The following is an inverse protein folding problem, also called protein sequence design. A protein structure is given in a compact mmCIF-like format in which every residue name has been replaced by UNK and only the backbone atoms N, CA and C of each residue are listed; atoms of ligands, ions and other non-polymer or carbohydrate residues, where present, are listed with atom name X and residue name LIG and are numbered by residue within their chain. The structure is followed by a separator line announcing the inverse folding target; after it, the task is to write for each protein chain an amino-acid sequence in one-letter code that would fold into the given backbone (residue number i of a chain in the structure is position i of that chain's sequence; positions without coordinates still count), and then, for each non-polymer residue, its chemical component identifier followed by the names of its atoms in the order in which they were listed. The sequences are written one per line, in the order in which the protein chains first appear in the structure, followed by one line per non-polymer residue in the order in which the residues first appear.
data_IF_024804400955
#
_entry.id   IF_024804400955
#
_cell.length_a   1.000
_cell.length_b   1.000
_cell.length_c   1.000
_cell.angle_alpha   90.00
_cell.angle_beta   90.00
_cell.angle_gamma   90.00
#
_symmetry.space_group_name_H-M   'P 1'
#
loop_
_entity.id
_entity.type
_entity.pdbx_description
1 polymer ?
#
# COMPACT_ATOMS: atom_id res chain seq x y z
N UNK A 1 -30.63 -15.01 1.60
CA UNK A 1 -29.39 -15.19 2.65
C UNK A 1 -28.18 -14.58 1.63
N UNK A 2 -27.61 -14.00 2.28
CA UNK A 2 -26.41 -13.43 1.61
C UNK A 2 -25.28 -14.52 2.05
N UNK A 3 -24.78 -15.58 1.01
CA UNK A 3 -23.66 -15.92 0.56
C UNK A 3 -22.47 -15.58 1.19
N UNK A 4 -21.28 -15.27 2.44
CA UNK A 4 -20.40 -15.16 2.30
C UNK A 4 -19.47 -15.26 1.04
N UNK A 5 -19.01 -14.12 0.95
CA UNK A 5 -17.93 -14.46 -0.22
C UNK A 5 -16.66 -15.16 0.33
N UNK A 6 -15.64 -15.54 -0.99
CA UNK A 6 -14.39 -16.55 -0.96
C UNK A 6 -13.82 -15.46 -0.13
N UNK A 7 -13.11 -16.21 1.01
CA UNK A 7 -12.02 -15.17 1.48
C UNK A 7 -10.94 -14.13 0.64
N UNK A 8 -10.30 -13.72 1.41
CA UNK A 8 -9.95 -12.64 0.62
C UNK A 8 -7.98 -13.42 0.26
N UNK A 9 -7.36 -13.33 -0.45
CA UNK A 9 -6.01 -13.96 -0.78
C UNK A 9 -5.21 -13.87 -0.12
N UNK A 10 -5.03 -12.29 0.66
CA UNK A 10 -4.30 -11.79 1.73
C UNK A 10 -4.59 -11.06 2.76
N UNK A 11 -4.07 -11.02 4.21
CA UNK A 11 -4.28 -10.33 5.31
C UNK A 11 -4.99 -8.86 4.51
N UNK A 12 -3.84 -8.31 3.58
CA UNK A 12 -4.29 -6.76 3.04
C UNK A 12 -5.55 -6.55 2.60
N UNK A 13 -6.33 -7.70 1.87
CA UNK A 13 -7.28 -7.23 1.31
C UNK A 13 -8.56 -7.34 2.27
N UNK A 14 -8.31 -7.38 3.67
CA UNK A 14 -9.05 -6.81 4.59
C UNK A 14 -9.86 -5.49 4.40
N UNK A 15 -10.18 -4.75 4.07
CA UNK A 15 -10.67 -3.44 4.12
C UNK A 15 -11.10 -3.15 5.24
N UNK A 16 -10.64 -1.96 5.95
CA UNK A 16 -11.51 -1.42 7.02
C UNK A 16 -11.93 0.39 6.74
N UNK A 17 -12.84 0.41 7.63
CA UNK A 17 -13.36 1.94 7.18
C UNK A 17 -12.25 2.81 7.83
N UNK A 18 -11.67 3.69 6.63
CA UNK A 18 -10.70 4.40 7.57
C UNK A 18 -10.55 4.89 8.92
N UNK A 19 -11.42 6.04 8.93
CA UNK A 19 -12.07 6.45 10.28
C UNK A 19 -13.77 6.97 10.11
N UNK A 20 -14.44 7.69 10.97
CA UNK A 20 -15.30 7.63 11.76
C UNK A 20 -16.50 7.89 10.80
N UNK A 21 -15.58 8.49 9.96
CA UNK A 21 -17.00 9.72 9.26
C UNK A 21 -16.16 9.11 7.71
N UNK A 22 -15.34 8.59 7.44
CA UNK A 22 -14.72 8.28 6.20
C UNK A 22 -15.61 7.98 5.77
N UNK A 23 -15.93 7.56 4.37
CA UNK A 23 -16.16 6.98 3.08
C UNK A 23 -15.57 5.73 2.77
N UNK A 24 -13.84 6.13 2.47
CA UNK A 24 -13.40 4.85 1.85
C UNK A 24 -13.04 3.62 3.21
N UNK A 25 -12.68 2.91 2.75
CA UNK A 25 -12.06 1.54 3.28
C UNK A 25 -10.95 1.20 2.76
N UNK A 26 -10.34 0.88 3.50
CA UNK A 26 -8.33 1.06 3.26
C UNK A 26 -7.78 -0.31 4.25
N UNK A 27 -7.14 -0.76 3.11
CA UNK A 27 -5.85 -1.93 3.79
C UNK A 27 -5.51 -1.52 5.18
N UNK A 28 -5.71 -2.89 6.17
CA UNK A 28 -4.67 -2.64 7.36
C UNK A 28 -3.70 -2.05 7.97
N UNK A 29 -2.71 -2.36 6.72
CA UNK A 29 -1.44 -1.68 6.76
C UNK A 29 -1.06 -0.62 5.76
N UNK A 30 -0.72 0.87 5.76
CA UNK A 30 -0.80 1.60 4.84
C UNK A 30 0.91 1.34 4.08
N UNK A 31 0.99 1.48 3.07
CA UNK A 31 2.46 1.42 2.62
C UNK A 31 3.01 2.59 2.39
N UNK A 32 4.27 3.33 3.17
CA UNK A 32 4.68 4.31 3.41
C UNK A 32 5.51 4.62 1.94
N UNK A 33 5.40 5.55 0.97
CA UNK A 33 6.83 5.50 0.08
C UNK A 33 7.95 6.66 0.39
N UNK A 34 8.02 7.19 1.63
CA UNK A 34 9.31 7.90 1.45
C UNK A 34 10.19 7.29 1.06
N UNK A 35 10.75 6.29 1.18
CA UNK A 35 11.79 5.59 0.36
C UNK A 35 11.79 4.98 -0.88
N UNK A 36 10.89 5.71 -1.79
CA UNK A 36 10.11 5.31 -2.86
C UNK A 36 10.64 5.95 -4.32
N UNK A 37 11.72 5.41 -5.17
CA UNK A 37 12.54 6.09 -6.13
C UNK A 37 13.72 6.69 -5.76
N UNK A 38 14.72 6.96 -6.59
CA UNK A 38 16.21 7.27 -6.57
C UNK A 38 16.78 8.90 -5.56
N UNK A 39 15.40 9.51 -5.20
CA UNK A 39 16.23 10.69 -4.85
C UNK A 39 17.04 10.31 -3.06
N UNK A 40 16.17 9.45 -2.52
CA UNK A 40 16.46 9.44 -1.18
C UNK A 40 18.38 9.08 -1.15
N UNK A 41 18.60 8.19 -1.66
CA UNK A 41 20.13 7.06 -1.60
C UNK A 41 21.10 8.38 -0.62
N UNK A 42 21.15 9.61 -0.65
CA UNK A 42 21.94 10.50 -0.54
C UNK A 42 22.18 10.65 0.75
N UNK A 43 20.51 10.61 1.44
CA UNK A 43 20.33 10.56 2.61
C UNK A 43 20.00 9.49 3.40
N UNK A 44 20.82 8.34 2.69
CA UNK A 44 20.64 7.09 3.44
C UNK A 44 19.19 5.79 4.08
N UNK A 45 18.41 6.94 3.18
CA UNK A 45 17.05 6.04 3.34
C UNK A 45 17.54 4.88 2.29
N UNK A 46 17.94 4.04 1.46
CA UNK A 46 18.50 3.06 0.44
C UNK A 46 18.15 3.31 -0.37
N UNK A 47 18.63 2.88 -1.54
CA UNK A 47 18.41 3.23 -2.94
C UNK A 47 17.45 2.29 -3.67
N UNK A 48 16.59 2.65 -4.16
CA UNK A 48 15.44 2.25 -5.29
C UNK A 48 15.14 3.01 -6.71
N UNK A 49 15.39 1.91 -7.10
CA UNK A 49 15.07 2.66 -8.93
C UNK A 49 13.76 2.61 -9.42
N UNK A 50 13.66 2.57 -10.54
CA UNK A 50 12.34 3.02 -11.26
C UNK A 50 11.65 1.74 -11.19
N UNK A 51 12.38 0.05 -11.71
CA UNK A 51 12.16 -1.16 -11.92
C UNK A 51 11.79 -1.52 -10.33
N UNK A 52 12.54 -1.67 -9.27
CA UNK A 52 12.47 -2.09 -8.20
C UNK A 52 11.20 -1.49 -7.27
N UNK A 53 11.21 0.08 -7.26
CA UNK A 53 10.09 1.00 -7.30
C UNK A 53 8.20 0.15 -7.66
N UNK A 54 8.65 -0.14 -8.82
CA UNK A 54 7.15 -0.98 -9.31
C UNK A 54 6.87 -2.05 -8.91
N UNK A 55 8.15 -2.98 -8.58
CA UNK A 55 7.93 -4.41 -8.00
C UNK A 55 7.47 -4.27 -6.69
N UNK A 56 7.72 -3.51 -5.90
CA UNK A 56 7.21 -3.08 -4.60
C UNK A 56 5.72 -2.88 -4.74
N UNK A 57 5.37 -1.66 -5.46
CA UNK A 57 3.97 -1.64 -5.51
C UNK A 57 3.17 -2.45 -6.20
N UNK A 58 3.17 -3.21 -6.96
CA UNK A 58 2.67 -4.15 -7.87
C UNK A 58 3.05 -5.32 -6.90
N UNK A 59 3.55 -5.77 -6.18
CA UNK A 59 3.55 -7.06 -5.13
C UNK A 59 2.77 -6.33 -3.77
N UNK A 60 2.96 -4.54 -3.68
CA UNK A 60 1.53 -4.30 -2.80
C UNK A 60 0.34 -4.44 -3.02
N UNK A 61 0.05 -3.99 -4.34
CA UNK A 61 -1.26 -4.11 -4.81
C UNK A 61 -1.93 -5.62 -5.34
N UNK A 62 -1.07 -6.60 -5.89
CA UNK A 62 -1.31 -7.73 -5.88
C UNK A 62 -2.13 -8.55 -4.83
N UNK A 63 -1.07 -8.08 -3.46
CA UNK A 63 -1.63 -8.66 -2.44
C UNK A 63 -2.78 -8.04 -1.53
N UNK A 64 -3.28 -7.25 -2.58
CA UNK A 64 -4.88 -6.62 -2.20
C UNK A 64 -4.88 -5.33 -1.18
N UNK A 65 -3.41 -4.60 -1.32
CA UNK A 65 -2.95 -3.56 -0.46
C UNK A 65 -3.43 -2.68 -1.84
N UNK A 66 -4.39 -1.47 -1.10
CA UNK A 66 -4.33 -0.21 -1.48
C UNK A 66 -4.41 0.84 -0.73
N UNK A 67 -3.61 1.16 0.13
CA UNK A 67 -3.41 2.38 1.05
C UNK A 67 -1.51 2.61 0.79
N UNK A 68 -1.75 3.69 -0.06
CA UNK A 68 -0.40 4.39 0.15
C UNK A 68 0.15 5.88 0.67
N UNK A 69 0.62 5.89 1.01
CA UNK A 69 1.00 7.30 2.21
C UNK A 69 1.96 7.91 1.18
N UNK A 70 1.95 9.48 0.63
CA UNK A 70 3.40 10.25 0.47
C UNK A 70 2.84 11.88 0.64
N UNK A 71 4.24 11.83 0.44
CA UNK A 71 4.35 13.48 0.47
C UNK A 71 4.88 14.37 -0.80
N UNK A 72 4.60 14.81 -1.19
CA UNK A 72 5.48 16.42 -2.24
C UNK A 72 7.07 16.71 -1.47
N UNK A 73 7.86 16.99 -2.26
CA UNK A 73 9.04 17.50 -1.76
C UNK A 73 9.14 18.72 -2.71
#
# INVERSE_FOLDING_TARGET
MYTRGSPPPTKLAYYHQFASRAAIHVSPLCLGGMSIGDKWAATGFGTMNKESSFKLLDAYFDAGGNFIDTASI
#
